data_IF_969389722629
#
_entry.id   IF_969389722629
#
_cell.length_a   1.000
_cell.length_b   1.000
_cell.length_c   1.000
_cell.angle_alpha   90.00
_cell.angle_beta   90.00
_cell.angle_gamma   90.00
#
_symmetry.space_group_name_H-M   'P 1'
#
loop_
_entity.id
_entity.type
_entity.pdbx_description
1 polymer ?
#
# COMPACT_ATOMS: atom_id res chain seq x y z
N UNK A 1 -6.24 20.09 -10.56
CA UNK A 1 -6.06 19.56 -8.99
C UNK A 1 -6.18 18.26 -8.60
N UNK A 2 -5.92 16.75 -8.89
CA UNK A 2 -6.25 16.03 -8.74
C UNK A 2 -7.86 15.94 -7.86
N UNK A 3 -7.43 16.43 -6.60
CA UNK A 3 -7.70 16.69 -5.55
C UNK A 3 -8.93 17.34 -5.41
N UNK A 4 -9.60 17.60 -6.07
CA UNK A 4 -10.95 18.47 -6.42
C UNK A 4 -12.22 17.47 -6.52
N UNK A 5 -12.49 16.57 -5.58
CA UNK A 5 -14.11 15.65 -5.31
C UNK A 5 -13.79 14.25 -6.57
N UNK A 6 -13.21 13.74 -6.08
CA UNK A 6 -13.02 12.69 -6.67
C UNK A 6 -13.84 11.59 -6.34
N UNK A 7 -14.95 11.45 -7.68
CA UNK A 7 -15.92 10.05 -7.39
C UNK A 7 -15.44 9.29 -7.91
N UNK A 8 -15.74 7.91 -7.18
CA UNK A 8 -15.63 6.82 -7.84
C UNK A 8 -16.61 5.69 -6.85
N UNK A 9 -17.11 4.98 -8.39
CA UNK A 9 -18.30 4.17 -7.68
C UNK A 9 -17.94 2.73 -6.65
N UNK A 10 -16.44 2.03 -7.40
CA UNK A 10 -15.88 1.56 -6.40
C UNK A 10 -14.05 1.99 -6.34
N UNK A 11 -13.81 2.16 -5.79
CA UNK A 11 -11.99 3.34 -6.06
C UNK A 11 -11.30 1.52 -6.03
N UNK A 12 -11.44 0.71 -5.64
CA UNK A 12 -10.74 -0.48 -5.63
C UNK A 12 -10.42 -1.16 -6.93
N UNK A 13 -12.31 -1.36 -7.38
CA UNK A 13 -12.24 -1.79 -9.01
C UNK A 13 -11.65 -0.65 -10.45
N UNK A 14 -11.74 0.39 -9.92
CA UNK A 14 -11.29 1.51 -10.50
C UNK A 14 -10.30 1.16 -11.10
N UNK A 15 -9.13 1.52 -9.83
CA UNK A 15 -7.99 1.12 -10.14
C UNK A 15 -7.49 -0.16 -10.14
N UNK A 16 -7.82 -1.40 -10.10
CA UNK A 16 -7.56 -2.75 -10.70
C UNK A 16 -7.53 -2.48 -12.18
N UNK A 17 -8.84 -1.82 -12.69
CA UNK A 17 -8.88 -1.99 -14.18
C UNK A 17 -7.72 -0.77 -14.72
N UNK A 18 -7.42 0.23 -14.23
CA UNK A 18 -6.57 1.19 -14.77
C UNK A 18 -4.90 0.57 -14.54
N UNK A 19 -4.90 -0.29 -13.56
CA UNK A 19 -3.54 -1.03 -13.41
C UNK A 19 -3.50 -2.05 -14.59
N UNK A 20 -4.90 -2.81 -14.77
CA UNK A 20 -4.43 -3.97 -16.10
C UNK A 20 -4.46 -3.58 -17.42
N UNK A 21 -5.04 -2.16 -17.87
CA UNK A 21 -4.84 -1.54 -18.50
C UNK A 21 -3.26 -0.96 -18.87
N UNK A 22 -2.86 -0.41 -17.63
CA UNK A 22 -1.41 -0.12 -17.68
C UNK A 22 -0.70 -1.12 -18.25
N UNK A 23 -0.41 -2.19 -17.59
CA UNK A 23 0.57 -3.48 -17.91
C UNK A 23 0.00 -4.17 -19.40
N UNK A 24 -1.02 -4.10 -19.64
CA UNK A 24 -1.15 -4.65 -21.17
C UNK A 24 -0.97 -3.64 -22.03
N UNK A 25 -1.03 -2.39 -21.76
CA UNK A 25 -0.09 -1.06 -22.41
C UNK A 25 1.27 -1.35 -22.75
N UNK A 26 2.45 -1.29 -21.55
CA UNK A 26 3.14 -1.60 -21.22
C UNK A 26 3.56 -3.05 -22.25
N UNK A 27 3.10 -4.14 -21.71
CA UNK A 27 3.18 -5.53 -22.79
C UNK A 27 3.04 -5.18 -24.12
N UNK A 28 2.40 -4.56 -24.54
CA UNK A 28 2.19 -4.31 -26.14
C UNK A 28 3.44 -3.14 -26.75
N UNK A 29 3.85 -2.57 -26.04
CA UNK A 29 4.98 -1.37 -26.66
C UNK A 29 6.15 -2.32 -26.19
N UNK A 30 6.29 -4.03 -25.92
CA UNK A 30 7.69 -4.26 -25.94
C UNK A 30 8.22 -4.50 -23.99
N UNK A 31 7.80 -3.93 -23.18
CA UNK A 31 7.98 -3.46 -22.05
C UNK A 31 8.24 -4.95 -21.30
N UNK A 32 9.03 -5.58 -20.74
CA UNK A 32 9.00 -6.80 -19.49
C UNK A 32 8.65 -6.38 -18.18
N UNK A 33 7.37 -6.84 -18.34
CA UNK A 33 6.81 -6.54 -16.87
C UNK A 33 6.84 -7.56 -16.17
N UNK A 34 7.90 -8.95 -16.03
CA UNK A 34 7.63 -9.60 -14.80
C UNK A 34 8.87 -9.11 -13.93
N UNK A 35 9.12 -7.68 -13.94
CA UNK A 35 9.90 -6.92 -13.25
C UNK A 35 9.26 -6.27 -12.46
N UNK A 36 7.86 -5.76 -13.35
CA UNK A 36 6.91 -4.80 -12.54
C UNK A 36 6.50 -4.88 -11.24
N UNK A 37 5.87 -3.72 -10.68
CA UNK A 37 5.27 -3.72 -9.58
C UNK A 37 4.21 -2.75 -9.22
N UNK A 38 3.21 -3.10 -8.96
CA UNK A 38 2.18 -2.44 -9.12
C UNK A 38 1.50 -1.48 -7.71
N UNK A 39 1.01 -0.16 -7.82
CA UNK A 39 1.15 0.81 -6.48
C UNK A 39 -0.74 1.25 -6.41
N UNK A 40 -1.41 0.86 -5.75
CA UNK A 40 -2.84 1.09 -5.76
C UNK A 40 -3.08 3.21 -5.49
N UNK A 41 -1.94 3.64 -4.96
CA UNK A 41 -1.68 5.20 -4.97
C UNK A 41 -2.37 5.85 -4.04
N UNK A 42 -1.94 5.50 -2.90
CA UNK A 42 -2.87 5.97 -1.52
C UNK A 42 -2.54 7.58 -1.74
N UNK A 43 -3.59 8.07 -1.49
CA UNK A 43 -3.20 9.46 -1.16
C UNK A 43 -2.94 10.61 -2.49
N UNK A 44 -2.94 10.02 -3.54
CA UNK A 44 -2.87 10.59 -4.82
C UNK A 44 -4.67 10.38 -5.54
N UNK A 45 -5.38 11.76 -5.41
CA UNK A 45 -6.77 12.06 -5.64
C UNK A 45 -7.47 11.18 -4.63
N UNK A 46 -7.68 11.09 -3.87
CA UNK A 46 -7.72 9.60 -2.89
C UNK A 46 -8.94 10.49 -1.29
N UNK A 47 -10.01 9.95 -1.14
CA UNK A 47 -10.60 10.83 0.07
C UNK A 47 -10.50 9.56 1.27
N UNK A 48 -10.33 10.49 2.66
CA UNK A 48 -10.25 9.66 3.98
C UNK A 48 -10.76 8.07 3.25
N UNK A 49 -11.66 8.43 3.09
CA UNK A 49 -12.19 6.75 2.89
C UNK A 49 -12.13 5.93 1.87
N UNK A 50 -11.41 6.50 0.42
CA UNK A 50 -10.64 5.74 -0.42
C UNK A 50 -9.47 4.85 0.04
N UNK A 51 -8.52 6.09 1.08
CA UNK A 51 -7.71 5.24 1.31
C UNK A 51 -7.50 3.82 2.65
N UNK A 52 -8.70 4.12 3.30
CA UNK A 52 -8.48 3.45 4.12
C UNK A 52 -9.72 1.95 3.33
N UNK A 53 -10.57 2.03 2.46
CA UNK A 53 -11.04 1.08 1.83
C UNK A 53 -10.04 0.87 1.05
N UNK A 54 -9.01 1.03 0.33
CA UNK A 54 -8.02 0.38 -0.42
C UNK A 54 -7.30 -0.47 0.46
N UNK A 55 -6.57 -0.04 1.68
CA UNK A 55 -5.72 -0.72 2.36
C UNK A 55 -6.69 -2.09 3.03
N UNK A 56 -7.52 -1.75 3.09
CA UNK A 56 -8.77 -3.20 3.48
C UNK A 56 -8.96 -4.01 2.83
N UNK A 57 -8.94 -3.89 1.09
CA UNK A 57 -9.14 -4.35 0.08
C UNK A 57 -7.95 -4.96 -0.84
N UNK A 58 -6.74 -4.54 -0.16
CA UNK A 58 -5.32 -4.79 -1.00
C UNK A 58 -5.22 -5.56 -1.35
N UNK A 59 -5.61 -7.04 -0.66
CA UNK A 59 -5.08 -8.04 -1.31
C UNK A 59 -5.67 -8.58 -2.28
N UNK A 60 -7.45 -7.88 -2.69
CA UNK A 60 -7.63 -8.08 -4.36
C UNK A 60 -6.49 -7.58 -6.10
N UNK A 61 -5.86 -7.06 -5.01
CA UNK A 61 -4.75 -6.46 -5.88
C UNK A 61 -3.63 -7.54 -6.71
N UNK A 62 -3.70 -8.39 -5.69
CA UNK A 62 -3.08 -9.92 -6.47
C UNK A 62 -3.95 -10.53 -7.52
N UNK A 63 -4.88 -10.37 -7.74
CA UNK A 63 -5.55 -10.63 -9.24
C UNK A 63 -4.71 -10.52 -10.31
N UNK A 64 -3.93 -9.29 -10.39
CA UNK A 64 -3.24 -8.02 -11.06
C UNK A 64 -1.70 -9.44 -11.55
N UNK A 65 -1.65 -10.39 -10.85
CA UNK A 65 -0.16 -10.94 -10.77
C UNK A 65 1.02 -10.06 -10.78
N UNK A 66 0.98 -9.23 -10.25
CA UNK A 66 2.55 -8.76 -9.33
C UNK A 66 2.28 -8.12 -8.35
N UNK A 67 3.55 -7.93 -8.15
CA UNK A 67 4.33 -7.56 -6.72
C UNK A 67 3.56 -6.37 -6.33
N UNK A 68 3.41 -6.10 -5.24
CA UNK A 68 2.52 -4.95 -4.25
C UNK A 68 3.59 -3.82 -3.71
N UNK A 69 3.47 -2.78 -4.17
CA UNK A 69 3.91 -1.71 -3.93
C UNK A 69 3.60 -0.86 -2.77
N UNK A 70 3.31 -0.98 -1.77
CA UNK A 70 2.67 0.22 -0.68
C UNK A 70 2.83 1.28 0.39
N UNK A 71 2.73 2.40 -0.13
CA UNK A 71 3.55 3.75 0.62
C UNK A 71 2.50 4.97 1.23
N UNK A 72 2.17 3.88 2.75
CA UNK A 72 1.45 4.88 3.85
C UNK A 72 1.54 5.83 4.29
N UNK A 73 3.14 5.66 4.87
CA UNK A 73 3.77 6.39 5.83
C UNK A 73 3.38 7.75 5.86
N UNK A 74 2.99 8.25 6.84
CA UNK A 74 3.39 9.76 7.37
C UNK A 74 2.03 10.10 6.52
N UNK A 75 0.66 9.50 5.53
CA UNK A 75 -0.23 9.80 4.64
C UNK A 75 -0.95 10.85 6.07
N UNK A 76 -1.83 11.77 5.23
CA UNK A 76 -2.70 12.44 6.07
C UNK A 76 -3.95 11.79 6.77
N UNK A 77 -4.82 10.70 5.65
CA UNK A 77 -5.48 9.40 6.87
C UNK A 77 -5.14 9.62 7.69
N UNK A 78 -3.85 9.06 8.16
CA UNK A 78 -3.39 8.65 9.92
C UNK A 78 -3.62 9.45 10.59
N UNK A 79 -3.41 10.81 10.45
CA UNK A 79 -3.53 11.68 10.48
C UNK A 79 -4.88 12.26 11.41
N UNK A 80 -5.89 11.55 10.35
CA UNK A 80 -7.28 12.24 10.62
C UNK A 80 -7.61 10.85 11.83
N UNK A 81 -7.07 9.68 11.75
CA UNK A 81 -7.47 8.87 12.90
C UNK A 81 -7.04 9.36 14.06
N UNK A 82 -5.77 9.42 14.07
CA UNK A 82 -4.98 9.69 15.07
C UNK A 82 -4.47 11.19 16.00
N UNK A 83 -5.44 12.35 15.15
CA UNK A 83 -5.91 13.41 15.49
C UNK A 83 -4.11 13.94 15.45
N UNK A 84 -2.80 13.42 15.22
CA UNK A 84 -1.49 13.99 14.59
C UNK A 84 -1.18 14.38 13.49
N UNK A 85 -0.25 15.21 13.43
CA UNK A 85 -0.07 16.24 12.53
C UNK A 85 1.74 15.96 11.69
N UNK A 86 1.98 15.87 10.44
CA UNK A 86 3.18 15.83 10.27
C UNK A 86 4.12 14.63 10.48
N UNK A 87 4.92 15.06 11.48
CA UNK A 87 6.14 14.05 11.79
C UNK A 87 5.34 12.93 12.42
N UNK A 88 4.40 13.29 13.60
CA UNK A 88 4.38 12.87 14.75
C UNK A 88 2.86 11.19 14.28
N UNK A 89 3.66 10.81 13.02
CA UNK A 89 2.47 10.06 12.38
C UNK A 89 2.99 8.49 12.48
N UNK A 90 3.87 7.92 13.61
CA UNK A 90 4.93 7.08 13.27
C UNK A 90 4.27 5.79 13.97
N UNK A 91 3.47 5.73 15.13
CA UNK A 91 2.53 4.74 14.98
C UNK A 91 1.78 3.57 13.85
N UNK A 92 0.24 5.31 13.43
CA UNK A 92 0.00 5.01 12.55
C UNK A 92 0.56 4.37 11.27
N UNK A 93 2.00 4.59 11.16
CA UNK A 93 2.69 4.51 9.76
C UNK A 93 3.13 2.87 9.95
N UNK A 94 3.05 2.93 11.08
CA UNK A 94 4.02 1.39 11.76
C UNK A 94 2.65 0.35 11.42
N UNK A 95 1.20 0.85 12.07
CA UNK A 95 0.02 -0.21 12.18
C UNK A 95 -0.24 -0.56 10.56
N UNK A 96 -0.21 1.03 10.12
CA UNK A 96 -0.75 0.80 8.17
C UNK A 96 0.36 0.11 7.38
N UNK A 97 1.64 -0.14 7.50
CA UNK A 97 2.76 -0.94 7.48
C UNK A 97 2.67 -2.32 7.54
N UNK A 98 2.52 -2.69 8.88
CA UNK A 98 2.18 -4.18 9.57
C UNK A 98 0.64 -4.88 8.57
N UNK A 99 -0.26 -4.10 8.97
CA UNK A 99 -1.61 -4.18 7.75
C UNK A 99 -1.57 -4.77 6.03
N UNK A 100 -0.62 -3.31 5.77
CA UNK A 100 -0.47 -3.74 4.38
C UNK A 100 0.23 -5.13 3.94
N UNK A 101 1.13 -5.32 4.51
CA UNK A 101 2.04 -6.47 4.67
C UNK A 101 1.40 -8.43 4.67
N UNK A 102 0.62 -7.41 6.08
CA UNK A 102 -0.54 -9.05 6.04
C UNK A 102 -1.60 -9.34 5.32
N UNK A 103 -2.13 -8.41 3.82
CA UNK A 103 -2.50 -7.97 3.46
C UNK A 103 -2.18 -8.01 1.63
N UNK A 104 -0.49 -8.82 1.55
CA UNK A 104 0.56 -9.34 0.92
C UNK A 104 1.00 -8.42 -0.09
N UNK A 105 1.18 -6.81 0.31
CA UNK A 105 2.51 -6.31 0.12
C UNK A 105 3.68 -6.57 0.22
N UNK A 106 3.87 -6.70 -1.26
CA UNK A 106 5.81 -7.13 -1.29
C UNK A 106 6.41 -5.92 -1.10
N UNK A 107 6.68 -5.02 -1.04
CA UNK A 107 7.09 -4.31 -0.78
C UNK A 107 6.50 -2.35 -0.11
N UNK A 108 7.24 -2.32 1.18
CA UNK A 108 6.59 -1.10 2.22
C UNK A 108 7.57 0.44 1.48
N UNK A 109 7.06 1.23 1.15
CA UNK A 109 7.44 2.99 0.82
C UNK A 109 7.34 3.56 1.89
N UNK A 110 8.23 3.41 2.92
CA UNK A 110 8.88 4.32 4.21
C UNK A 110 9.75 5.41 4.07
N UNK A 111 9.19 6.12 5.20
CA UNK A 111 10.19 7.78 5.84
C UNK A 111 11.12 7.14 6.84
N UNK A 112 10.72 6.16 8.02
CA UNK A 112 11.07 5.43 9.26
C UNK A 112 11.26 3.93 9.28
N UNK A 113 12.74 3.91 8.34
CA UNK A 113 13.30 2.64 8.00
C UNK A 113 12.82 1.82 8.79
N UNK A 114 14.15 2.40 10.05
CA UNK A 114 14.43 1.19 11.53
C UNK A 114 13.00 0.62 11.88
N UNK A 115 12.06 1.41 12.78
CA UNK A 115 10.91 1.01 13.32
C UNK A 115 10.03 0.25 12.34
N UNK A 116 9.93 0.59 10.96
CA UNK A 116 8.95 -0.32 10.44
C UNK A 116 10.35 -2.01 10.20
N UNK A 117 11.17 -1.64 9.92
CA UNK A 117 11.95 -3.13 9.72
C UNK A 117 11.91 -4.01 11.25
N UNK A 118 11.67 -3.11 12.36
CA UNK A 118 11.77 -3.60 13.22
C UNK A 118 10.21 -4.32 13.65
N UNK A 119 9.18 -3.46 13.25
CA UNK A 119 7.47 -3.78 13.19
C UNK A 119 7.30 -4.64 12.67
N UNK A 120 8.02 -4.45 11.23
CA UNK A 120 7.57 -5.92 10.08
C UNK A 120 8.54 -7.50 10.69
N UNK A 121 9.35 -7.17 11.28
CA UNK A 121 10.35 -8.51 11.39
C UNK A 121 9.30 -9.06 12.99
N UNK A 122 9.13 -8.71 13.71
CA UNK A 122 8.13 -8.86 15.13
C UNK A 122 6.99 -9.20 14.06
N UNK A 123 5.57 -8.96 13.58
CA UNK A 123 5.01 -9.29 12.85
C UNK A 123 5.23 -10.49 12.36
N UNK A 124 6.02 -10.47 11.33
CA UNK A 124 6.47 -12.03 10.43
C UNK A 124 6.55 -13.28 11.30
N UNK A 125 7.45 -12.57 12.62
CA UNK A 125 8.02 -14.30 13.61
C UNK A 125 6.65 -14.51 14.20
N UNK A 126 5.25 -13.66 14.50
CA UNK A 126 4.29 -13.88 15.35
C UNK A 126 3.31 -14.69 14.03
N UNK A 127 3.24 -13.98 12.65
CA UNK A 127 2.38 -14.48 11.74
C UNK A 127 3.14 -16.31 11.49
N UNK A 128 4.52 -16.36 11.58
CA UNK A 128 4.77 -17.79 10.70
C UNK A 128 5.24 -18.95 12.17
N UNK A 129 4.85 -18.00 13.63
CA UNK A 129 5.23 -19.16 14.40
C UNK A 129 6.80 -19.43 14.62
N UNK A 130 7.96 -18.54 14.17
CA UNK A 130 9.58 -18.90 14.05
C UNK A 130 10.00 -17.86 14.49
N UNK A 131 11.01 -18.14 15.17
CA UNK A 131 11.85 -16.84 15.22
C UNK A 131 12.28 -16.66 14.33
N UNK A 132 12.96 -14.94 14.21
CA UNK A 132 13.41 -14.54 13.21
C UNK A 132 14.71 -14.74 12.61
N UNK A 133 14.41 -15.61 11.15
CA UNK A 133 15.35 -16.13 10.16
C UNK A 133 17.44 -15.61 10.47
N UNK A 134 18.20 -15.84 11.45
CA UNK A 134 19.65 -14.96 11.41
C UNK A 134 19.66 -14.76 10.28
N UNK A 135 19.89 -13.34 9.76
CA UNK A 135 21.13 -13.21 9.06
C UNK A 135 22.44 -13.07 9.14
#
# INVERSE_FOLDING_TARGET
DMQLNPVYEDVVYEILKFLSESIEKAESEGIDTSKAMVDPGLGFGKTFQHNVTILNRLDEFRSLGHPLLVGASRKSFIGHITQETGRRRLEGSLASAVCAMMKGASMLRVHDVKETAMAIAVARSIMSGRAPSRR
#
